data_IF_322173413512
#
_entry.id   IF_322173413512
#
_cell.length_a   1.000
_cell.length_b   1.000
_cell.length_c   1.000
_cell.angle_alpha   90.00
_cell.angle_beta   90.00
_cell.angle_gamma   90.00
#
_symmetry.space_group_name_H-M   'P 1'
#
loop_
_entity.id
_entity.type
_entity.pdbx_description
1 polymer ?
#
# COMPACT_ATOMS: atom_id res chain seq x y z
N UNK A 1 -2.97 -11.76 0.44
CA UNK A 1 -4.06 -11.45 -0.41
C UNK A 1 -4.79 -12.33 -1.05
N UNK A 2 -3.97 -12.57 -2.07
CA UNK A 2 -4.24 -12.86 -3.59
C UNK A 2 -4.63 -14.27 -3.67
N UNK A 3 -3.55 -15.05 -2.78
CA UNK A 3 -3.19 -16.87 -3.03
C UNK A 3 -4.68 -17.44 -2.24
N UNK A 4 -5.53 -15.88 -0.71
CA UNK A 4 -6.65 -16.98 -0.28
C UNK A 4 -7.85 -16.77 -0.99
N UNK A 5 -8.07 -16.25 -2.27
CA UNK A 5 -8.72 -16.21 -3.16
C UNK A 5 -10.02 -15.16 -2.09
N UNK A 6 -11.25 -15.51 -2.03
CA UNK A 6 -12.15 -14.97 -1.53
C UNK A 6 -11.84 -14.72 0.18
N UNK A 7 -11.45 -15.41 0.70
CA UNK A 7 -10.95 -15.43 1.98
C UNK A 7 -10.40 -14.21 2.27
N UNK A 8 -9.34 -13.90 1.48
CA UNK A 8 -8.18 -12.98 1.27
C UNK A 8 -9.10 -11.23 1.49
N UNK A 9 -10.38 -11.21 1.13
CA UNK A 9 -11.45 -10.11 1.33
C UNK A 9 -12.05 -9.89 2.57
N UNK A 10 -11.86 -10.56 3.21
CA UNK A 10 -12.73 -10.63 4.82
C UNK A 10 -12.36 -9.50 5.77
N UNK A 11 -13.44 -8.83 5.88
CA UNK A 11 -13.39 -7.69 6.60
C UNK A 11 -13.86 -7.82 7.98
N UNK A 12 -14.91 -8.53 8.29
CA UNK A 12 -15.23 -9.13 10.03
C UNK A 12 -16.33 -10.14 9.49
N UNK A 13 -16.96 -10.38 10.95
CA UNK A 13 -17.78 -11.14 10.92
C UNK A 13 -17.31 -12.84 11.07
N UNK A 14 -18.22 -13.74 11.26
CA UNK A 14 -17.93 -15.91 11.78
C UNK A 14 -17.28 -16.26 10.23
N UNK A 15 -17.52 -15.38 8.99
CA UNK A 15 -17.16 -16.28 8.21
C UNK A 15 -15.61 -16.69 7.51
N UNK A 16 -15.25 -15.31 8.41
CA UNK A 16 -13.50 -15.48 7.80
C UNK A 16 -12.97 -15.57 9.67
N UNK A 17 -11.56 -16.45 9.19
CA UNK A 17 -10.59 -16.49 10.72
C UNK A 17 -9.99 -14.96 10.70
N UNK A 18 -9.35 -15.31 12.23
CA UNK A 18 -9.24 -14.10 12.33
C UNK A 18 -7.81 -13.55 11.63
N UNK A 19 -7.09 -14.59 11.37
CA UNK A 19 -6.02 -14.18 9.82
C UNK A 19 -6.06 -14.11 8.90
N UNK A 20 -7.12 -14.14 7.86
CA UNK A 20 -7.70 -13.93 6.80
C UNK A 20 -8.29 -12.04 7.06
N UNK A 21 -9.08 -12.26 8.28
CA UNK A 21 -9.09 -10.23 8.04
C UNK A 21 -8.19 -9.58 8.51
N UNK A 22 -7.18 -10.22 9.36
CA UNK A 22 -5.98 -9.21 9.78
C UNK A 22 -5.21 -8.95 8.11
N UNK A 23 -5.50 -9.84 7.30
CA UNK A 23 -4.55 -9.93 6.17
C UNK A 23 -5.28 -9.04 5.27
N UNK A 24 -6.21 -8.94 5.19
CA UNK A 24 -6.79 -7.87 4.37
C UNK A 24 -6.55 -6.51 4.79
N UNK A 25 -6.36 -6.27 6.44
CA UNK A 25 -6.66 -5.02 7.10
C UNK A 25 -4.87 -4.42 6.49
N UNK A 26 -3.88 -5.74 6.58
CA UNK A 26 -2.72 -5.45 6.77
C UNK A 26 -2.29 -5.01 5.23
N UNK A 27 -3.13 -5.25 3.89
CA UNK A 27 -2.78 -4.68 2.63
C UNK A 27 -3.74 -3.31 2.37
N UNK A 28 -4.23 -3.28 3.18
CA UNK A 28 -5.33 -1.38 3.21
C UNK A 28 -3.96 -0.91 3.47
N UNK A 29 -3.91 -1.22 5.30
CA UNK A 29 -2.67 -0.21 5.69
C UNK A 29 -2.00 -0.38 4.82
N UNK A 30 -1.13 -0.96 4.29
CA UNK A 30 0.20 -0.98 3.52
C UNK A 30 -0.06 -0.23 2.10
N UNK A 31 -1.10 -0.26 1.62
CA UNK A 31 -1.78 0.96 0.48
C UNK A 31 -1.71 2.18 1.18
N UNK A 32 -2.35 2.09 2.24
CA UNK A 32 -2.61 3.74 3.31
C UNK A 32 -0.86 4.41 3.47
N UNK A 33 0.16 3.52 3.11
CA UNK A 33 1.58 3.64 3.23
C UNK A 33 2.26 4.28 1.93
N UNK A 34 1.30 4.42 0.96
CA UNK A 34 2.05 4.68 -0.07
C UNK A 34 1.54 6.06 -0.38
N UNK A 35 1.07 6.71 0.37
CA UNK A 35 0.06 7.87 0.54
C UNK A 35 1.05 8.79 1.68
N UNK A 36 0.76 8.08 2.87
CA UNK A 36 1.01 9.30 3.87
C UNK A 36 2.45 9.18 3.98
N UNK A 37 3.28 10.27 4.81
CA UNK A 37 3.74 10.73 4.57
C UNK A 37 5.18 11.66 3.15
N UNK A 38 3.96 11.50 2.35
CA UNK A 38 4.43 11.86 1.10
C UNK A 38 4.21 10.87 0.05
N UNK A 39 3.20 10.97 -1.28
CA UNK A 39 2.60 9.88 -2.11
C UNK A 39 4.09 9.39 -2.73
N UNK A 40 3.85 8.04 -3.08
CA UNK A 40 4.87 7.20 -3.33
C UNK A 40 5.81 7.97 -4.74
N UNK A 41 4.71 8.61 -5.67
CA UNK A 41 5.23 9.76 -6.85
C UNK A 41 5.66 10.74 -6.38
N UNK A 42 5.93 11.68 -5.18
CA UNK A 42 5.91 13.03 -5.29
C UNK A 42 7.65 12.17 -4.32
N UNK A 43 8.34 10.90 -3.86
CA UNK A 43 9.13 10.35 -3.58
C UNK A 43 9.89 10.02 -4.30
N UNK A 44 9.49 9.28 -5.10
CA UNK A 44 9.88 8.93 -5.97
C UNK A 44 10.69 9.99 -7.11
N UNK A 45 10.07 11.18 -7.13
CA UNK A 45 10.31 12.64 -7.79
C UNK A 45 11.24 12.78 -7.38
N UNK A 46 11.07 12.90 -5.77
CA UNK A 46 12.72 13.53 -5.07
C UNK A 46 13.78 13.11 -5.20
N UNK A 47 13.61 11.62 -5.18
CA UNK A 47 14.61 10.47 -5.41
C UNK A 47 15.70 10.95 -7.06
N UNK A 48 14.57 10.89 -7.85
CA UNK A 48 15.10 11.26 -9.08
C UNK A 48 15.52 12.34 -9.38
N UNK A 49 15.22 13.40 -8.65
CA UNK A 49 16.22 14.94 -8.56
C UNK A 49 17.33 14.67 -8.28
N UNK A 50 17.44 14.33 -6.89
CA UNK A 50 18.58 14.15 -6.37
C UNK A 50 19.47 13.04 -6.73
N UNK A 51 19.06 12.14 -6.98
CA UNK A 51 19.77 11.08 -7.21
C UNK A 51 20.64 10.72 -8.71
N UNK A 52 19.05 11.68 -10.18
CA UNK A 52 19.67 11.57 -11.21
C UNK A 52 19.86 12.70 -11.96
N UNK A 53 19.47 13.83 -11.12
CA UNK A 53 19.83 15.31 -11.30
C UNK A 53 19.41 16.06 -11.92
N UNK A 54 17.91 15.23 -12.29
CA UNK A 54 16.76 15.61 -12.95
C UNK A 54 16.44 17.22 -12.47
N UNK A 55 16.20 18.08 -13.62
CA UNK A 55 15.27 19.38 -13.19
C UNK A 55 14.24 19.63 -12.70
N UNK A 56 13.42 19.98 -12.17
CA UNK A 56 12.22 20.42 -11.83
C UNK A 56 11.43 21.09 -12.88
N UNK A 57 9.62 20.42 -12.94
CA UNK A 57 8.87 21.18 -14.14
C UNK A 57 9.63 22.52 -14.56
N UNK A 58 9.79 22.66 -15.30
CA UNK A 58 9.87 24.27 -15.84
C UNK A 58 8.34 24.59 -15.96
#
# INVERSE_FOLDING_TARGET
VEAMGHQGLGWEGEGFKPGEIMSTRAMLRAKGNSIEGGTSEVNLNVVAKRVLGLRDHQ
#
